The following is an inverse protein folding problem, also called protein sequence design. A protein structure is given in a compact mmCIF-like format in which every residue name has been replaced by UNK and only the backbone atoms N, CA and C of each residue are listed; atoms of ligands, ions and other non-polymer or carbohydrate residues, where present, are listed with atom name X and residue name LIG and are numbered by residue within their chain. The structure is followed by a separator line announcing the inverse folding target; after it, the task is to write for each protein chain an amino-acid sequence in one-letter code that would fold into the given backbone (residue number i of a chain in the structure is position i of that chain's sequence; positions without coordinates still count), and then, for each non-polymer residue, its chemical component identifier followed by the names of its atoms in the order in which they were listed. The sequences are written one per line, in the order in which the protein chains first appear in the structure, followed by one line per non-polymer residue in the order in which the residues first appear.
data_IF_949016017998
#
_entry.id   IF_949016017998
#
_cell.length_a   1.000
_cell.length_b   1.000
_cell.length_c   1.000
_cell.angle_alpha   90.00
_cell.angle_beta   90.00
_cell.angle_gamma   90.00
#
_symmetry.space_group_name_H-M   'P 1'
#
loop_
_entity.id
_entity.type
_entity.pdbx_description
1 polymer ?
#
# COMPACT_ATOMS: atom_id res chain seq x y z
N UNK A 1 -12.39 -20.23 -4.05
CA UNK A 1 -10.93 -19.08 -3.37
C UNK A 1 -11.96 -17.95 -3.19
N UNK A 2 -12.83 -17.54 -2.87
CA UNK A 2 -13.57 -16.43 -2.12
C UNK A 2 -13.20 -16.09 -0.87
N UNK A 3 -13.11 -17.33 -0.09
CA UNK A 3 -12.74 -17.31 1.64
C UNK A 3 -11.69 -16.47 1.98
N UNK A 4 -10.71 -16.83 0.98
CA UNK A 4 -9.51 -15.85 1.16
C UNK A 4 -9.61 -14.13 0.55
N UNK A 5 -10.34 -13.74 0.22
CA UNK A 5 -10.92 -12.00 0.34
C UNK A 5 -10.97 -11.34 1.90
N UNK A 6 -11.49 -13.03 2.69
CA UNK A 6 -11.30 -12.94 4.54
C UNK A 6 -9.90 -12.17 4.69
N UNK A 7 -8.58 -12.98 4.40
CA UNK A 7 -7.38 -12.57 4.52
C UNK A 7 -7.10 -11.09 4.29
N UNK A 8 -7.62 -10.86 2.80
CA UNK A 8 -6.77 -9.40 2.19
C UNK A 8 -8.19 -8.38 2.78
N UNK A 9 -9.17 -8.59 3.79
CA UNK A 9 -9.35 -7.76 4.30
C UNK A 9 -8.92 -7.60 5.81
N UNK A 10 -8.18 -8.36 6.18
CA UNK A 10 -7.60 -8.49 7.58
C UNK A 10 -5.74 -7.80 7.37
N UNK A 11 -5.39 -8.06 6.07
CA UNK A 11 -5.06 -7.69 5.92
C UNK A 11 -4.06 -5.88 5.83
N UNK A 12 -5.51 -5.38 4.98
CA UNK A 12 -5.98 -4.01 4.76
C UNK A 12 -6.11 -3.51 6.27
N UNK A 13 -7.00 -3.59 7.53
CA UNK A 13 -7.13 -3.51 8.21
C UNK A 13 -5.70 -3.11 9.19
N UNK A 14 -5.11 -4.36 9.08
CA UNK A 14 -3.76 -3.96 9.53
C UNK A 14 -2.24 -2.80 8.95
N UNK A 15 -2.43 -2.88 7.74
CA UNK A 15 -1.94 -1.70 6.97
C UNK A 15 -2.09 -0.66 7.44
N UNK A 16 -3.85 -0.16 7.43
CA UNK A 16 -4.19 0.96 7.91
C UNK A 16 -3.69 1.35 9.26
N UNK A 17 -4.14 0.24 10.21
CA UNK A 17 -3.65 0.80 11.62
C UNK A 17 -2.10 0.58 11.63
N UNK A 18 -1.35 -0.02 11.02
CA UNK A 18 0.12 0.00 11.20
C UNK A 18 0.44 1.43 10.80
N UNK A 19 -0.22 2.56 9.54
CA UNK A 19 0.01 3.55 9.33
C UNK A 19 -0.18 4.10 9.91
N UNK A 20 -1.24 4.40 10.47
CA UNK A 20 -1.82 5.30 11.75
C UNK A 20 -0.93 5.24 12.92
N UNK A 21 -0.62 4.27 13.35
CA UNK A 21 -0.11 3.97 14.62
C UNK A 21 1.36 4.48 14.08
N UNK A 22 2.51 4.40 12.62
CA UNK A 22 3.56 5.25 12.80
C UNK A 22 3.16 6.64 12.60
N UNK A 23 2.34 7.34 11.94
CA UNK A 23 1.74 8.87 11.91
C UNK A 23 1.55 9.35 13.16
N UNK A 24 1.30 8.94 14.32
CA UNK A 24 0.88 9.13 15.20
C UNK A 24 2.28 9.60 16.08
N UNK A 25 3.19 8.10 16.25
CA UNK A 25 4.22 8.13 16.93
C UNK A 25 5.59 8.80 16.37
N UNK A 26 5.44 9.20 15.40
CA UNK A 26 7.08 9.39 14.29
C UNK A 26 6.82 10.41 14.28
N UNK A 27 7.98 11.31 13.66
CA UNK A 27 8.54 12.34 12.75
C UNK A 27 8.50 11.70 11.45
N UNK A 28 8.08 13.01 10.34
CA UNK A 28 8.23 12.11 8.99
C UNK A 28 9.77 12.42 8.98
N UNK A 29 10.48 11.30 8.32
CA UNK A 29 12.05 10.61 7.87
C UNK A 29 12.52 10.26 9.17
N UNK A 30 12.03 9.97 10.35
CA UNK A 30 12.65 9.28 11.30
C UNK A 30 12.36 7.94 11.21
N UNK A 31 14.03 7.29 11.69
CA UNK A 31 14.28 6.07 11.65
C UNK A 31 14.60 5.26 13.07
N UNK A 32 13.92 4.18 13.59
CA UNK A 32 13.92 3.62 14.96
C UNK A 32 14.50 2.33 14.38
N UNK A 33 16.04 1.92 14.75
CA UNK A 33 16.29 0.85 14.27
C UNK A 33 15.84 -0.28 15.29
N UNK A 34 15.50 -1.82 15.15
CA UNK A 34 15.17 -2.61 15.42
C UNK A 34 15.88 -3.85 15.64
N UNK A 35 16.97 -4.34 14.91
CA UNK A 35 17.48 -5.22 15.06
C UNK A 35 18.83 -4.74 13.85
N UNK A 36 19.93 -5.65 14.29
CA UNK A 36 20.88 -5.38 13.24
C UNK A 36 20.15 -5.44 11.26
N UNK A 37 20.38 -4.50 10.39
CA UNK A 37 20.27 -4.32 9.22
C UNK A 37 18.20 -4.48 8.78
N UNK A 38 17.81 -3.49 9.46
CA UNK A 38 16.28 -3.29 9.67
C UNK A 38 15.89 -2.61 10.73
N UNK A 39 15.33 -1.26 10.20
CA UNK A 39 14.82 -0.38 10.75
C UNK A 39 13.57 0.09 10.57
N UNK A 40 12.78 0.36 11.09
CA UNK A 40 10.91 1.04 10.62
C UNK A 40 11.92 2.71 10.76
N UNK A 41 11.02 3.31 9.42
CA UNK A 41 11.45 4.51 8.65
C UNK A 41 10.10 5.12 7.85
N UNK A 42 9.48 6.37 8.93
CA UNK A 42 8.58 6.66 8.26
C UNK A 42 8.97 7.86 6.87
N UNK A 43 8.18 7.19 5.91
CA UNK A 43 8.36 8.20 4.70
C UNK A 43 7.30 8.07 3.98
N UNK A 44 6.72 9.17 3.38
CA UNK A 44 5.60 9.92 2.85
C UNK A 44 6.46 9.14 0.99
N UNK A 45 5.74 8.56 0.50
CA UNK A 45 5.81 8.09 -1.18
C UNK A 45 5.04 8.44 -1.66
N UNK A 46 4.87 9.30 -2.28
CA UNK A 46 4.46 10.42 -3.34
C UNK A 46 4.36 9.48 -4.75
N UNK A 47 5.25 8.66 -4.57
CA UNK A 47 5.77 8.26 -6.53
C UNK A 47 6.85 7.94 -6.42
N UNK A 48 7.85 7.97 -6.03
CA UNK A 48 9.71 8.17 -6.25
C UNK A 48 10.04 7.04 -6.76
N UNK A 49 9.46 6.00 -6.60
CA UNK A 49 10.23 5.23 -7.29
C UNK A 49 10.00 5.01 -9.02
N UNK A 50 8.84 5.88 -9.16
CA UNK A 50 9.20 6.87 -11.03
C UNK A 50 9.50 8.09 -10.80
N UNK A 51 10.89 8.22 -10.48
CA UNK A 51 11.43 9.32 -10.54
C UNK A 51 11.55 10.23 -11.38
N UNK A 52 11.54 9.89 -12.65
CA UNK A 52 10.90 10.77 -13.84
C UNK A 52 9.88 11.31 -13.82
N UNK A 53 8.88 10.26 -13.05
CA UNK A 53 7.36 11.03 -12.89
C UNK A 53 7.41 11.99 -12.35
N UNK A 54 8.01 12.32 -10.64
CA UNK A 54 7.82 13.06 -9.75
C UNK A 54 7.43 14.33 -10.01
N UNK A 55 8.12 14.94 -11.23
CA UNK A 55 7.57 16.38 -11.21
C UNK A 55 6.20 16.46 -12.45
N UNK A 56 5.63 15.39 -12.50
CA UNK A 56 4.81 15.38 -13.72
C UNK A 56 3.43 15.40 -13.23
N UNK A 57 3.20 16.19 -12.24
CA UNK A 57 1.88 16.94 -12.12
C UNK A 57 1.03 16.00 -10.95
N UNK A 58 1.61 14.80 -10.15
CA UNK A 58 0.48 14.39 -9.45
C UNK A 58 -0.17 12.89 -10.07
N UNK A 59 -0.56 12.94 -11.24
CA UNK A 59 -1.41 11.93 -12.30
C UNK A 59 -0.83 10.46 -12.18
N UNK A 60 0.22 10.29 -11.61
CA UNK A 60 1.03 8.98 -11.24
C UNK A 60 -0.13 8.17 -9.86
N UNK A 61 -0.59 9.32 -8.87
CA UNK A 61 -1.67 8.80 -8.10
C UNK A 61 -3.12 8.74 -8.04
N UNK A 62 -3.03 8.84 -9.33
CA UNK A 62 -4.45 8.12 -9.85
C UNK A 62 -4.64 7.27 -10.66
N UNK A 63 -3.92 7.19 -11.56
CA UNK A 63 -3.21 5.82 -12.81
C UNK A 63 -3.50 4.66 -11.73
N UNK A 64 -2.20 4.58 -10.98
CA UNK A 64 -2.11 3.88 -9.88
C UNK A 64 -3.44 3.36 -9.13
N UNK A 65 -3.91 4.27 -8.84
CA UNK A 65 -5.43 3.70 -7.62
C UNK A 65 -6.15 3.18 -8.67
N UNK A 66 -6.26 3.87 -9.78
CA UNK A 66 -7.41 3.13 -10.72
C UNK A 66 -6.96 1.60 -11.50
N UNK A 67 -5.33 1.64 -11.64
CA UNK A 67 -4.85 0.29 -12.11
C UNK A 67 -5.13 -0.87 -11.08
N UNK A 68 -4.53 -0.50 -9.68
CA UNK A 68 -5.08 -1.37 -8.73
C UNK A 68 -6.15 -1.53 -8.17
N UNK A 69 -7.45 -0.94 -8.55
CA UNK A 69 -8.64 -1.10 -8.32
C UNK A 69 -9.11 -1.82 -9.93
N UNK A 70 -8.87 -1.93 -10.86
CA UNK A 70 -9.05 -2.81 -12.18
C UNK A 70 -8.37 -4.04 -11.89
N UNK A 71 -7.39 -4.53 -11.31
CA UNK A 71 -6.55 -5.72 -11.51
C UNK A 71 -7.09 -6.27 -9.84
N UNK A 72 -7.38 -5.53 -9.25
CA UNK A 72 -8.16 -6.27 -7.82
C UNK A 72 -9.93 -6.62 -7.94
N UNK A 73 -10.74 -5.84 -8.99
CA UNK A 73 -11.53 -6.22 -9.43
C UNK A 73 -11.26 -7.66 -10.55
N UNK A 74 -10.65 -7.45 -11.45
CA UNK A 74 -9.98 -8.25 -12.29
C UNK A 74 -9.61 -9.70 -11.69
N UNK A 75 -9.16 -9.86 -10.46
CA UNK A 75 -8.82 -10.85 -9.45
C UNK A 75 -9.83 -10.89 -8.49
N UNK A 76 -11.07 -10.72 -8.38
CA UNK A 76 -12.48 -10.86 -7.57
C UNK A 76 -12.95 -11.74 -8.56
N UNK A 77 -13.49 -11.23 -10.14
CA UNK A 77 -13.91 -11.71 -11.37
C UNK A 77 -13.24 -13.45 -11.83
N UNK A 78 -11.69 -13.34 -11.53
CA UNK A 78 -10.94 -14.50 -11.75
C UNK A 78 -11.52 -15.68 -10.91
N UNK A 79 -11.42 -15.37 -9.45
CA UNK A 79 -11.48 -16.43 -8.28
C UNK A 79 -12.89 -16.61 -7.85
N UNK A 80 -13.26 -15.80 -8.33
CA UNK A 80 -15.05 -16.43 -8.49
C UNK A 80 -15.66 -17.23 -9.15
N UNK A 81 -15.82 -18.13 -8.64
CA UNK A 81 -16.30 -19.63 -9.48
C UNK A 81 -17.75 -19.70 -9.91
N UNK A 82 -16.82 -20.08 -11.25
CA UNK A 82 -18.30 -19.95 -12.49
C UNK A 82 -19.11 -21.33 -11.94
N UNK A 83 -20.53 -21.12 -12.02
CA UNK A 83 -21.65 -22.54 -11.87
C UNK A 83 -21.59 -23.19 -13.34
#
# INVERSE_FOLDING_TARGET
MMKWLWLSILVLILDQLSKIWIDSNMSLYQSIPMFPGFSITYAHNYGAAFSFLSDAGGWQRWFFAVLAGSISIGIIVWIKPIL
#
